data_IF_233845773127
#
_entry.id   IF_233845773127
#
_cell.length_a   1.000
_cell.length_b   1.000
_cell.length_c   1.000
_cell.angle_alpha   90.00
_cell.angle_beta   90.00
_cell.angle_gamma   90.00
#
_symmetry.space_group_name_H-M   'P 1'
#
loop_
_entity.id
_entity.type
_entity.pdbx_description
1 polymer ?
#
# COMPACT_ATOMS: atom_id res chain seq x y z
N UNK A 1 -18.61 10.26 -9.29
CA UNK A 1 -17.96 9.28 -9.30
C UNK A 1 -16.31 9.91 -10.59
N UNK A 2 -15.44 9.92 -10.13
CA UNK A 2 -14.24 10.52 -11.18
C UNK A 2 -13.54 9.46 -11.42
N UNK A 3 -14.04 8.68 -12.60
CA UNK A 3 -12.53 8.32 -13.36
C UNK A 3 -11.70 8.54 -13.76
N UNK A 4 -10.12 8.00 -13.11
CA UNK A 4 -9.08 8.38 -13.77
C UNK A 4 -9.11 7.63 -15.30
N UNK A 5 -8.67 7.24 -16.36
CA UNK A 5 -7.90 6.57 -17.12
C UNK A 5 -6.51 7.05 -17.38
N UNK A 6 -5.51 6.19 -17.38
CA UNK A 6 -3.98 6.64 -18.09
C UNK A 6 -4.26 5.70 -19.45
N UNK A 7 -3.71 6.65 -20.52
CA UNK A 7 -3.72 6.54 -21.82
C UNK A 7 -2.70 5.23 -22.35
N UNK A 8 -2.02 4.81 -20.92
CA UNK A 8 -0.78 3.92 -22.08
C UNK A 8 -0.68 2.98 -20.90
N UNK A 9 -1.19 1.51 -21.35
CA UNK A 9 -0.95 0.10 -20.07
C UNK A 9 -2.92 -0.18 -19.93
N UNK A 10 -2.84 -1.61 -19.94
CA UNK A 10 -3.81 -2.38 -18.63
C UNK A 10 -4.70 -1.29 -18.18
N UNK A 11 -5.78 -1.97 -19.03
CA UNK A 11 -6.92 -0.75 -18.14
C UNK A 11 -7.36 -0.99 -16.59
N UNK A 12 -6.86 0.54 -15.67
CA UNK A 12 -7.54 -0.26 -14.25
C UNK A 12 -8.71 1.22 -14.42
N UNK A 13 -9.76 0.04 -14.01
CA UNK A 13 -11.07 0.50 -13.76
C UNK A 13 -10.88 0.56 -12.08
N UNK A 14 -10.69 2.27 -11.74
CA UNK A 14 -10.69 2.44 -10.53
C UNK A 14 -12.30 2.76 -10.15
N UNK A 15 -12.99 1.74 -8.97
CA UNK A 15 -14.64 2.28 -8.73
C UNK A 15 -14.02 2.94 -7.44
N UNK A 16 -14.61 4.44 -6.81
CA UNK A 16 -14.36 4.30 -5.55
C UNK A 16 -15.88 4.29 -4.56
N UNK A 17 -16.35 2.76 -4.19
CA UNK A 17 -17.35 2.74 -3.53
C UNK A 17 -17.49 3.83 -2.38
N UNK A 18 -18.42 4.16 -2.52
CA UNK A 18 -19.30 5.43 -2.02
C UNK A 18 -18.72 5.75 -0.50
N UNK A 19 -18.04 6.96 0.10
CA UNK A 19 -17.91 7.50 0.92
C UNK A 19 -18.33 7.27 2.59
N UNK A 20 -17.90 6.47 3.16
CA UNK A 20 -18.20 5.77 4.70
C UNK A 20 -17.45 6.87 5.39
N UNK A 21 -17.41 8.57 5.54
CA UNK A 21 -17.33 8.88 6.90
C UNK A 21 -16.83 8.55 8.00
N UNK A 22 -15.97 7.57 8.39
CA UNK A 22 -15.55 7.71 9.93
C UNK A 22 -14.87 9.13 10.23
N UNK A 23 -15.11 9.87 10.93
CA UNK A 23 -14.66 11.46 11.34
C UNK A 23 -13.30 11.39 11.18
N UNK A 24 -12.82 12.63 11.26
CA UNK A 24 -11.25 13.21 11.40
C UNK A 24 -10.25 12.33 10.34
N UNK A 25 -10.34 11.18 10.28
CA UNK A 25 -9.67 10.29 9.00
C UNK A 25 -10.01 10.02 7.76
N UNK A 26 -9.54 11.27 6.68
CA UNK A 26 -10.91 10.58 5.61
C UNK A 26 -10.11 9.34 4.77
N UNK A 27 -10.38 8.12 5.04
CA UNK A 27 -10.00 7.36 4.71
C UNK A 27 -11.51 6.69 3.72
N UNK A 28 -11.27 6.29 2.57
CA UNK A 28 -12.33 5.66 1.81
C UNK A 28 -11.82 4.24 1.09
N UNK A 29 -12.80 3.79 0.51
CA UNK A 29 -12.50 2.39 0.52
C UNK A 29 -12.53 2.27 -1.25
N UNK A 30 -11.17 2.05 -2.15
CA UNK A 30 -11.53 1.86 -3.33
C UNK A 30 -11.51 0.90 -3.88
N UNK A 31 -11.90 0.02 -4.69
CA UNK A 31 -12.01 -1.25 -5.69
C UNK A 31 -11.37 -0.90 -7.15
N UNK A 32 -10.36 -1.49 -7.14
CA UNK A 32 -9.39 -1.52 -8.34
C UNK A 32 -9.63 -2.66 -8.71
N UNK A 33 -9.55 -2.69 -10.41
CA UNK A 33 -10.69 -3.66 -11.47
C UNK A 33 -9.32 -3.26 -12.66
N UNK A 34 -8.31 -4.51 -12.83
CA UNK A 34 -7.73 -4.82 -13.56
C UNK A 34 -7.67 -5.53 -14.41
N UNK A 35 -7.94 -5.25 -16.06
CA UNK A 35 -8.12 -5.83 -16.94
C UNK A 35 -6.45 -5.94 -18.13
N UNK A 36 -6.33 -6.66 -18.43
CA UNK A 36 -5.60 -7.12 -19.81
C UNK A 36 -5.80 -7.04 -21.01
N UNK A 37 -5.49 -5.80 -21.58
CA UNK A 37 -6.21 -5.32 -23.10
C UNK A 37 -6.25 -6.35 -24.10
N UNK A 38 -5.11 -7.45 -24.01
CA UNK A 38 -5.48 -8.16 -25.08
C UNK A 38 -6.81 -9.86 -24.90
N UNK A 39 -7.23 -9.42 -23.67
CA UNK A 39 -8.25 -10.75 -23.84
C UNK A 39 -7.46 -12.31 -23.28
N UNK A 40 -6.45 -12.28 -23.26
CA UNK A 40 -5.91 -13.61 -22.70
C UNK A 40 -5.73 -13.51 -21.17
N UNK A 41 -5.65 -12.95 -20.26
CA UNK A 41 -5.70 -13.02 -19.08
C UNK A 41 -6.85 -12.97 -18.13
N UNK A 42 -7.54 -13.25 -17.04
CA UNK A 42 -8.45 -12.72 -16.36
C UNK A 42 -8.30 -11.69 -15.83
N UNK A 43 -9.72 -10.69 -15.63
CA UNK A 43 -9.70 -9.66 -14.97
C UNK A 43 -9.54 -9.95 -13.39
N UNK A 44 -8.98 -9.15 -12.36
CA UNK A 44 -8.51 -9.24 -11.25
C UNK A 44 -9.12 -8.16 -10.59
N UNK A 45 -10.16 -8.31 -9.55
CA UNK A 45 -10.33 -7.66 -8.79
C UNK A 45 -10.29 -7.04 -7.31
N UNK A 46 -9.72 -5.74 -6.69
CA UNK A 46 -9.27 -6.17 -5.38
C UNK A 46 -10.06 -4.71 -4.75
N UNK A 47 -10.14 -4.91 -3.43
CA UNK A 47 -10.25 -3.39 -2.66
C UNK A 47 -8.84 -3.10 -2.32
N UNK A 48 -9.08 -1.87 -1.41
CA UNK A 48 -8.05 -1.42 -0.72
C UNK A 48 -8.82 0.52 -0.40
N UNK A 49 -7.83 0.85 1.15
CA UNK A 49 -8.18 1.97 1.26
C UNK A 49 -7.47 2.80 0.69
N UNK A 50 -8.01 4.51 0.16
CA UNK A 50 -7.44 5.32 0.13
C UNK A 50 -7.60 6.48 0.99
N UNK A 51 -6.34 7.07 1.68
CA UNK A 51 -6.08 8.26 2.37
C UNK A 51 -6.35 9.58 1.44
N UNK A 52 -7.28 10.39 1.47
CA UNK A 52 -7.62 11.55 0.43
C UNK A 52 -6.29 12.52 0.75
N UNK A 53 -5.99 12.76 1.93
CA UNK A 53 -5.20 13.26 2.23
C UNK A 53 -3.42 13.24 1.78
N UNK A 54 -3.20 12.24 1.78
CA UNK A 54 -2.38 11.83 0.92
C UNK A 54 -2.36 11.13 -0.36
N UNK A 55 -2.98 11.56 -1.07
CA UNK A 55 -3.31 11.16 -2.67
C UNK A 55 -2.30 10.15 -2.47
N UNK A 56 -2.28 8.85 -1.76
CA UNK A 56 -1.74 7.43 -2.16
C UNK A 56 -3.17 6.49 -2.25
N UNK A 57 -2.79 5.87 -3.35
CA UNK A 57 -3.78 4.40 -3.69
C UNK A 57 -2.97 3.74 -2.27
N UNK A 58 -3.50 3.19 -1.25
CA UNK A 58 -3.33 2.18 -0.59
C UNK A 58 -4.24 1.14 -0.86
N UNK A 59 -3.77 -0.23 -1.62
CA UNK A 59 -4.13 -1.24 -1.61
C UNK A 59 -3.96 -2.12 -0.70
N UNK A 60 -4.61 -1.80 0.78
CA UNK A 60 -4.97 -2.64 1.32
C UNK A 60 -5.56 -4.30 1.51
N UNK A 61 -4.90 -4.64 1.13
CA UNK A 61 -5.36 -5.94 1.21
C UNK A 61 -5.52 -6.32 2.69
N UNK A 62 -6.74 -6.33 3.32
CA UNK A 62 -6.75 -7.26 4.89
C UNK A 62 -6.67 -8.72 4.60
N UNK A 63 -5.88 -9.24 5.26
CA UNK A 63 -5.46 -10.76 4.70
C UNK A 63 -6.68 -11.99 4.15
N UNK A 64 -7.45 -11.51 3.93
CA UNK A 64 -8.81 -12.48 3.55
C UNK A 64 -9.47 -11.45 1.81
N UNK A 65 -8.82 -10.56 1.57
CA UNK A 65 -9.24 -10.10 0.37
C UNK A 65 -9.12 -11.55 -0.61
N UNK A 66 -9.69 -11.54 -1.12
CA UNK A 66 -9.94 -12.89 -2.34
C UNK A 66 -9.71 -12.37 -3.97
N UNK A 67 -8.77 -12.89 -4.26
CA UNK A 67 -8.12 -11.56 -6.12
C UNK A 67 -9.11 -12.82 -6.76
N UNK A 68 -10.38 -12.29 -6.95
CA UNK A 68 -11.14 -12.73 -7.48
C UNK A 68 -10.98 -12.27 -9.29
N UNK A 69 -9.96 -14.00 -9.92
CA UNK A 69 -9.90 -14.02 -11.42
C UNK A 69 -11.40 -14.25 -12.29
N UNK A 70 -11.85 -13.15 -13.22
CA UNK A 70 -12.96 -13.53 -13.73
C UNK A 70 -12.24 -13.83 -15.58
N UNK A 71 -12.73 -14.87 -15.78
CA UNK A 71 -12.08 -15.42 -17.22
C UNK A 71 -13.32 -14.54 -17.85
N UNK A 72 -12.47 -14.22 -18.86
CA UNK A 72 -13.50 -13.46 -20.05
C UNK A 72 -14.49 -14.09 -20.72
N UNK A 73 -15.09 -15.29 -20.31
CA UNK A 73 -15.75 -16.13 -21.00
C UNK A 73 -17.06 -16.74 -20.34
N UNK A 74 -17.82 -16.74 -20.81
CA UNK A 74 -19.09 -17.34 -19.48
C UNK A 74 -19.81 -16.73 -19.18
N UNK A 75 -20.70 -16.33 -18.18
CA UNK A 75 -21.72 -15.63 -17.24
C UNK A 75 -20.79 -14.71 -16.55
N UNK A 76 -19.66 -13.50 -17.59
CA UNK A 76 -19.35 -12.61 -16.47
C UNK A 76 -19.45 -11.32 -15.75
N UNK A 77 -21.08 -11.10 -16.11
CA UNK A 77 -21.87 -10.50 -15.35
C UNK A 77 -22.24 -10.70 -13.81
N UNK A 78 -22.72 -11.91 -13.44
CA UNK A 78 -23.20 -12.54 -12.39
C UNK A 78 -21.61 -12.78 -11.47
N UNK A 79 -20.30 -13.14 -12.40
CA UNK A 79 -19.45 -13.43 -11.50
C UNK A 79 -18.87 -12.11 -10.89
N UNK A 80 -18.55 -10.93 -11.75
CA UNK A 80 -17.82 -9.56 -11.65
C UNK A 80 -18.59 -9.04 -10.24
N UNK A 81 -20.33 -9.08 -9.99
CA UNK A 81 -21.06 -8.81 -9.18
C UNK A 81 -20.96 -9.65 -7.67
N UNK A 82 -20.83 -11.34 -7.62
CA UNK A 82 -20.18 -12.22 -6.74
C UNK A 82 -18.96 -11.55 -6.07
N UNK A 83 -18.36 -11.27 -7.14
CA UNK A 83 -16.95 -10.92 -6.45
C UNK A 83 -17.03 -9.53 -6.50
N UNK A 84 -17.47 -8.50 -6.63
CA UNK A 84 -17.66 -7.17 -5.60
C UNK A 84 -18.29 -7.45 -4.17
N UNK A 85 -19.26 -8.23 -4.29
CA UNK A 85 -19.61 -8.54 -2.90
C UNK A 85 -18.86 -8.30 -2.02
N UNK A 86 -18.05 -10.06 -2.00
CA UNK A 86 -17.03 -10.57 -1.69
C UNK A 86 -16.01 -9.70 -1.45
N UNK A 87 -15.46 -8.85 -2.51
CA UNK A 87 -14.35 -7.76 -2.51
C UNK A 87 -15.11 -6.65 -1.25
N UNK A 88 -16.24 -6.46 -1.19
CA UNK A 88 -16.50 -4.98 -0.01
C UNK A 88 -16.78 -5.82 1.37
N UNK A 89 -16.87 -7.39 1.56
CA UNK A 89 -17.44 -8.11 2.53
C UNK A 89 -15.61 -7.76 3.05
N UNK A 90 -14.58 -8.42 2.10
CA UNK A 90 -13.37 -8.12 3.09
C UNK A 90 -12.66 -7.23 3.22
N UNK A 91 -13.23 -5.85 2.66
CA UNK A 91 -12.80 -4.53 3.00
C UNK A 91 -13.42 -3.83 4.17
N UNK A 92 -14.28 -4.25 4.90
CA UNK A 92 -15.22 -4.16 5.79
C UNK A 92 -14.20 -4.85 7.60
N UNK A 93 -13.51 -5.53 7.08
CA UNK A 93 -11.96 -5.82 8.16
C UNK A 93 -10.93 -4.63 7.95
N UNK A 94 -10.62 -3.99 6.64
CA UNK A 94 -9.74 -3.08 6.11
C UNK A 94 -10.17 -1.95 6.63
N UNK A 95 -11.21 -1.39 6.55
CA UNK A 95 -12.26 -0.26 6.80
C UNK A 95 -11.90 -0.07 9.03
N UNK A 96 -11.85 -1.66 9.12
CA UNK A 96 -11.29 -1.58 11.00
C UNK A 96 -10.08 -1.25 11.37
N UNK A 97 -8.44 -1.89 10.51
CA UNK A 97 -7.81 -1.23 10.89
C UNK A 97 -6.94 0.28 11.37
N UNK A 98 -7.68 1.04 10.68
CA UNK A 98 -7.46 2.40 11.21
C UNK A 98 -7.85 3.28 12.02
N UNK A 99 -9.25 1.96 12.61
CA UNK A 99 -9.67 2.64 14.25
C UNK A 99 -8.94 2.03 15.11
N UNK A 100 -8.08 0.58 14.75
CA UNK A 100 -7.90 -0.22 15.48
C UNK A 100 -6.37 0.08 15.80
N UNK A 101 -5.60 0.08 14.88
CA UNK A 101 -3.91 0.82 14.57
C UNK A 101 -4.15 1.94 15.43
N UNK A 102 -4.97 2.82 15.05
CA UNK A 102 -4.93 4.32 16.06
C UNK A 102 -4.89 3.97 17.36
N UNK A 103 -4.99 2.85 17.99
CA UNK A 103 -4.94 3.10 19.82
C UNK A 103 -3.58 2.13 20.09
N UNK A 104 -3.25 1.71 18.59
CA UNK A 104 -1.66 1.17 19.46
C UNK A 104 -0.30 1.92 19.12
N UNK A 105 0.07 2.44 20.41
CA UNK A 105 1.56 3.31 20.28
C UNK A 105 2.58 2.90 20.05
N UNK A 106 3.18 2.78 19.22
CA UNK A 106 4.70 2.41 18.60
C UNK A 106 5.81 2.99 20.03
N UNK A 107 6.56 2.26 20.21
CA UNK A 107 7.80 2.76 21.03
C UNK A 107 8.74 2.69 19.68
N UNK A 108 10.01 3.95 20.28
CA UNK A 108 11.15 3.51 18.83
C UNK A 108 11.85 2.58 18.22
N UNK A 109 11.75 1.66 19.36
CA UNK A 109 12.45 0.27 18.67
C UNK A 109 11.57 -0.11 18.10
N UNK A 110 9.87 -0.32 18.31
CA UNK A 110 8.62 -0.63 17.23
C UNK A 110 8.97 -0.32 16.03
N UNK A 111 8.95 1.01 16.09
CA UNK A 111 9.17 2.22 14.78
C UNK A 111 10.68 1.46 13.40
N UNK A 112 11.63 1.79 14.46
CA UNK A 112 12.58 1.18 13.92
C UNK A 112 12.42 -0.35 13.17
N UNK A 113 12.15 -0.94 13.76
CA UNK A 113 12.00 -2.41 13.44
C UNK A 113 10.58 -2.79 12.00
N UNK A 114 9.37 -1.55 12.52
CA UNK A 114 8.90 -1.33 11.14
C UNK A 114 9.24 -0.84 10.25
N UNK A 115 10.23 0.11 10.27
CA UNK A 115 10.75 0.36 9.10
C UNK A 115 11.59 -0.24 8.83
N UNK A 116 12.83 -1.23 9.07
CA UNK A 116 13.83 -2.13 9.04
C UNK A 116 13.26 -2.95 7.75
N UNK A 117 11.87 -3.79 8.37
CA UNK A 117 10.93 -4.76 7.88
C UNK A 117 10.68 -4.04 6.17
N UNK A 118 10.05 -3.09 6.35
CA UNK A 118 9.68 -2.00 5.37
C UNK A 118 10.53 -1.57 4.32
N UNK A 119 12.04 -1.68 4.30
CA UNK A 119 13.14 -1.04 3.39
C UNK A 119 13.24 -2.47 3.13
N UNK A 120 13.39 -3.52 3.49
CA UNK A 120 14.09 -4.81 3.32
C UNK A 120 12.50 -4.89 2.13
N UNK A 121 11.54 -4.96 2.30
CA UNK A 121 10.43 -4.90 1.41
C UNK A 121 10.53 -4.30 -0.05
N UNK A 122 11.28 -3.21 0.38
CA UNK A 122 11.29 -1.97 -0.86
C UNK A 122 12.43 -2.31 -1.63
N UNK A 123 13.77 -2.19 -1.24
CA UNK A 123 14.91 -2.12 -1.36
C UNK A 123 16.09 -3.13 -1.34
N UNK A 124 15.28 -4.68 -0.93
CA UNK A 124 16.00 -5.70 -1.21
C UNK A 124 15.98 -6.61 -1.76
N UNK A 125 16.92 -7.25 -2.56
CA UNK A 125 17.26 -8.02 -3.51
C UNK A 125 16.79 -9.54 -2.87
N UNK A 126 16.59 -10.75 -3.93
CA UNK A 126 16.10 -12.00 -3.76
C UNK A 126 16.61 -12.44 -2.22
N UNK A 127 17.75 -12.32 -1.89
CA UNK A 127 18.52 -12.33 -0.51
C UNK A 127 18.14 -11.31 1.26
N UNK A 128 17.61 -10.53 0.32
CA UNK A 128 16.95 -9.48 1.41
C UNK A 128 17.80 -8.27 1.76
N UNK A 129 19.39 -8.62 0.78
CA UNK A 129 20.46 -6.98 0.87
C UNK A 129 20.12 -6.28 0.36
N UNK A 130 20.00 -5.35 0.94
CA UNK A 130 20.38 -3.78 0.56
C UNK A 130 20.96 -2.71 0.31
N UNK A 131 21.28 -2.35 -1.06
CA UNK A 131 22.66 -1.95 -1.48
C UNK A 131 22.31 -0.42 -1.87
N UNK A 132 21.09 0.02 -1.67
CA UNK A 132 20.74 1.12 -1.31
C UNK A 132 21.55 2.03 -0.26
N UNK A 133 21.68 3.31 -0.57
CA UNK A 133 22.44 4.38 0.66
C UNK A 133 21.61 4.88 1.24
N UNK A 134 20.40 4.90 0.94
CA UNK A 134 18.59 5.11 1.69
C UNK A 134 19.13 4.25 2.85
N UNK A 135 18.70 5.00 4.22
CA UNK A 135 18.48 3.71 5.70
C UNK A 135 17.10 3.70 5.99
N UNK A 136 16.36 2.44 6.65
CA UNK A 136 15.52 2.56 7.64
C UNK A 136 14.80 3.85 7.97
N UNK A 137 15.47 4.49 9.12
CA UNK A 137 15.13 5.60 9.74
C UNK A 137 14.53 6.85 8.59
N UNK A 138 15.04 6.72 7.54
CA UNK A 138 14.60 7.70 6.44
C UNK A 138 12.98 7.35 6.12
N UNK A 139 12.87 6.32 6.04
CA UNK A 139 11.60 5.92 5.84
C UNK A 139 10.74 6.54 7.12
N UNK A 140 10.78 6.66 8.52
CA UNK A 140 10.12 7.64 9.60
C UNK A 140 9.90 8.82 8.85
N UNK A 141 10.92 9.20 7.80
CA UNK A 141 10.62 10.82 8.08
C UNK A 141 9.43 11.35 7.62
N UNK A 142 8.67 11.88 8.26
CA UNK A 142 7.57 12.42 8.25
C UNK A 142 7.12 13.70 6.81
N UNK A 143 6.06 13.59 6.51
CA UNK A 143 6.14 15.19 5.04
C UNK A 143 5.34 15.98 5.71
N UNK A 144 4.15 16.01 6.39
CA UNK A 144 3.32 16.90 6.90
C UNK A 144 2.91 16.65 8.67
N UNK A 145 2.51 18.09 9.00
CA UNK A 145 2.42 18.02 10.25
C UNK A 145 1.68 16.78 10.91
N UNK A 146 0.46 16.49 10.00
CA UNK A 146 -0.56 15.88 10.66
C UNK A 146 -0.08 14.36 10.79
N UNK A 147 1.26 14.08 10.12
CA UNK A 147 1.48 12.70 10.46
C UNK A 147 2.55 12.30 11.84
N UNK A 148 2.80 13.03 12.69
CA UNK A 148 3.02 13.35 14.17
C UNK A 148 2.77 12.43 15.02
N UNK A 149 1.53 11.45 15.13
CA UNK A 149 1.50 10.40 15.38
C UNK A 149 2.52 9.33 15.63
N UNK A 150 2.45 8.53 16.84
CA UNK A 150 2.97 7.49 17.50
C UNK A 150 2.19 5.91 17.23
N UNK A 151 1.12 6.18 16.71
CA UNK A 151 0.49 5.43 16.95
C UNK A 151 0.61 4.18 15.36
N UNK A 152 0.85 2.92 15.63
CA UNK A 152 0.74 1.98 14.35
C UNK A 152 0.16 2.40 12.93
N UNK A 153 -0.82 3.26 12.79
CA UNK A 153 -1.77 3.56 12.03
C UNK A 153 -0.70 4.38 11.14
N UNK A 154 0.12 6.03 11.53
CA UNK A 154 0.31 6.61 11.67
C UNK A 154 1.63 6.43 11.21
N UNK A 155 2.50 5.68 11.87
CA UNK A 155 3.90 5.42 11.29
C UNK A 155 3.91 4.26 10.32
N UNK A 156 2.86 3.35 10.04
CA UNK A 156 2.58 2.31 9.05
C UNK A 156 2.45 3.72 7.91
N UNK A 157 1.63 4.95 7.84
CA UNK A 157 1.11 5.79 6.39
C UNK A 157 2.81 6.10 6.30
N UNK A 158 3.65 6.80 6.95
CA UNK A 158 4.63 7.31 6.97
C UNK A 158 5.16 6.48 6.27
N UNK A 159 5.69 5.60 6.54
CA UNK A 159 6.56 4.17 6.01
C UNK A 159 6.25 3.90 4.57
N UNK A 160 4.88 3.42 4.76
CA UNK A 160 4.22 3.35 3.39
C UNK A 160 4.41 4.56 2.23
N UNK A 161 4.28 5.90 2.57
CA UNK A 161 4.30 6.94 2.04
C UNK A 161 5.52 6.65 1.26
N UNK A 162 6.68 6.77 2.30
CA UNK A 162 7.63 7.14 1.66
C UNK A 162 8.24 6.06 1.15
N UNK A 163 8.17 4.30 1.46
CA UNK A 163 8.08 3.89 0.20
C UNK A 163 7.72 3.38 -1.21
N UNK A 164 6.37 4.02 -1.48
CA UNK A 164 6.10 4.10 -2.46
C UNK A 164 5.93 5.16 -3.45
N UNK A 165 6.08 6.79 -3.07
CA UNK A 165 6.40 7.59 -3.76
C UNK A 165 7.98 8.11 -3.75
N UNK A 166 8.59 7.34 -2.83
CA UNK A 166 9.96 7.62 -2.96
C UNK A 166 10.43 9.35 -3.21
N UNK A 167 11.73 9.65 -3.28
CA UNK A 167 11.92 10.88 -2.79
C UNK A 167 12.41 11.09 -1.84
N UNK A 168 13.01 10.03 -1.16
CA UNK A 168 14.00 9.71 -0.23
C UNK A 168 15.49 10.53 -0.49
N UNK A 169 16.10 11.11 -0.23
CA UNK A 169 17.22 11.85 -0.51
C UNK A 169 18.41 11.10 0.24
N UNK A 170 19.87 10.45 -0.05
CA UNK A 170 20.61 9.73 0.25
C UNK A 170 22.07 10.36 -0.52
N UNK A 171 23.05 10.00 0.04
CA UNK A 171 24.40 10.23 -0.13
C UNK A 171 25.31 8.87 -0.06
N UNK A 172 25.23 8.41 -1.57
CA UNK A 172 25.96 7.09 -1.89
C UNK A 172 27.48 7.28 -2.37
N UNK A 173 27.72 6.39 -2.37
CA UNK A 173 29.31 6.65 -3.33
C UNK A 173 29.53 5.66 -4.94
N UNK A 174 30.23 6.14 -5.99
CA UNK A 174 30.24 5.84 -7.55
C UNK A 174 30.93 4.63 -7.33
N UNK A 175 31.01 3.65 -8.06
CA UNK A 175 32.23 2.82 -8.52
C UNK A 175 34.06 3.08 -8.03
N UNK A 176 34.14 4.68 -8.45
CA UNK A 176 35.37 4.95 -8.26
C UNK A 176 35.45 6.04 -7.00
N UNK A 177 33.89 5.88 -5.42
CA UNK A 177 34.26 6.39 -4.44
C UNK A 177 34.28 7.61 -4.06
N UNK A 178 33.23 8.05 -5.18
CA UNK A 178 32.68 9.53 -5.44
C UNK A 178 31.54 9.81 -4.55
N UNK A 179 31.70 10.95 -3.67
CA UNK A 179 30.20 11.15 -3.43
C UNK A 179 29.03 11.44 -4.26
N UNK A 180 27.84 10.64 -4.42
CA UNK A 180 26.69 10.55 -4.92
C UNK A 180 25.69 10.82 -4.66
N UNK A 181 25.10 12.17 -5.24
CA UNK A 181 23.40 11.99 -4.38
C UNK A 181 22.61 11.39 -4.78
N UNK A 182 21.91 10.75 -4.02
CA UNK A 182 20.79 10.07 -4.88
C UNK A 182 19.65 10.41 -4.16
N UNK A 183 18.44 9.99 -5.42
CA UNK A 183 17.20 10.19 -4.37
C UNK A 183 16.08 8.84 -5.02
N UNK A 184 15.34 8.58 -4.08
CA UNK A 184 14.11 7.22 -4.44
C UNK A 184 13.28 7.32 -5.38
N UNK A 185 12.98 6.85 -6.10
CA UNK A 185 12.29 6.77 -7.40
C UNK A 185 10.80 6.15 -6.50
N UNK A 186 9.71 6.81 -7.10
CA UNK A 186 8.43 6.28 -7.12
C UNK A 186 8.24 4.88 -7.73
N UNK A 187 7.05 4.11 -6.86
CA UNK A 187 7.23 3.23 -7.72
C UNK A 187 6.02 3.26 -8.80
N UNK A 188 5.83 3.36 -9.98
CA UNK A 188 5.22 3.19 -11.03
C UNK A 188 4.36 2.50 -11.82
N UNK A 189 5.23 0.98 -11.75
CA UNK A 189 4.97 -0.15 -12.18
C UNK A 189 3.68 -0.95 -11.30
N UNK A 190 2.57 -1.04 -11.60
CA UNK A 190 1.00 -1.55 -11.20
C UNK A 190 1.66 -2.93 -10.39
N UNK A 191 2.10 -3.74 -11.01
CA UNK A 191 2.52 -5.13 -10.35
C UNK A 191 3.59 -4.64 -8.92
N UNK A 192 3.96 -4.12 -9.11
CA UNK A 192 4.98 -4.17 -8.79
C UNK A 192 4.61 -2.87 -6.93
N UNK A 193 3.55 -2.29 -7.71
CA UNK A 193 2.69 -1.34 -6.57
C UNK A 193 1.93 -1.81 -5.60
N UNK A 194 1.15 -3.01 -6.41
CA UNK A 194 0.25 -3.86 -5.50
C UNK A 194 1.21 -4.63 -5.01
N UNK A 195 1.87 -5.56 -5.19
CA UNK A 195 2.76 -6.19 -4.44
C UNK A 195 3.60 -5.75 -3.58
N UNK A 196 3.99 -4.93 -3.71
CA UNK A 196 5.07 -3.69 -2.37
C UNK A 196 3.51 -3.31 -0.91
N UNK A 197 2.26 -2.65 -1.84
CA UNK A 197 1.10 -2.45 -1.41
C UNK A 197 0.79 -3.16 -0.16
N UNK A 198 0.79 -4.45 -0.82
CA UNK A 198 0.04 -5.80 0.20
C UNK A 198 1.36 -6.05 0.96
N UNK A 199 2.66 -6.44 0.84
CA UNK A 199 3.48 -6.57 1.73
C UNK A 199 3.70 -5.55 3.10
N UNK A 200 3.63 -4.28 2.49
CA UNK A 200 3.31 -3.48 3.86
C UNK A 200 2.08 -3.50 4.90
N UNK A 201 1.51 -4.09 3.75
CA UNK A 201 -0.07 -4.28 4.76
C UNK A 201 0.43 -5.07 5.83
N UNK A 202 0.86 -6.74 5.21
CA UNK A 202 0.61 -7.59 6.04
C UNK A 202 2.24 -7.06 7.25
N UNK A 203 3.60 -6.46 6.80
CA UNK A 203 3.92 -6.24 7.69
C UNK A 203 2.89 -5.43 8.89
N UNK A 204 2.26 -4.63 8.80
CA UNK A 204 1.43 -3.69 9.48
C UNK A 204 0.67 -4.76 10.60
N UNK A 205 -0.47 -5.30 9.66
CA UNK A 205 -1.11 -6.29 10.32
C UNK A 205 -0.26 -7.01 11.47
N UNK A 206 1.29 -7.91 11.39
CA UNK A 206 1.92 -8.59 12.03
C UNK A 206 1.97 -7.68 12.93
N UNK A 207 2.80 -6.18 13.39
CA UNK A 207 2.70 -5.92 14.24
C UNK A 207 1.78 -5.18 15.39
N UNK A 208 0.38 -5.12 14.09
CA UNK A 208 -0.58 -5.12 15.55
C UNK A 208 -0.79 -6.45 16.13
N UNK A 209 -0.80 -7.52 15.59
CA UNK A 209 -0.82 -9.36 15.89
C UNK A 209 0.03 -8.91 17.26
N UNK A 210 1.33 -8.89 17.39
CA UNK A 210 2.25 -8.50 18.10
C UNK A 210 2.12 -7.53 19.34
N UNK A 211 0.86 -6.34 19.47
CA UNK A 211 0.73 -5.43 20.04
C UNK A 211 -0.54 -5.74 20.67
N UNK A 212 -1.76 -6.66 20.47
CA UNK A 212 -2.60 -6.80 20.60
C UNK A 212 -2.32 -8.20 21.19
N UNK A 213 -1.74 -9.31 21.59
CA UNK A 213 -0.60 -10.40 21.75
C UNK A 213 -0.11 -9.84 23.46
N UNK A 214 -0.62 -9.06 24.06
CA UNK A 214 0.45 -8.52 25.24
C UNK A 214 -0.93 -8.33 26.21
#
# INVERSE_FOLDING_TARGET
MTSYISPQATYIIAFVACQLSLDQQSTVCEILLKNANDGTSAYELMAGLFRVCCLNSLVAQTGKLEEIKVRHSGDVEAKVIDGTYKVLDAAEDALAAPQDWSTMLLNADEKAILAEAAHVLRFGDADGETSTPITPAQLLTQRRTGDMGDDLWTTWNVVQENAIKGGIRAVGRDDLGRRRRVKSRAVNGIDQDIKLNKALWILGDKMAELKGAR
#
